data_IF_245485409325
#
_entry.id   IF_245485409325
#
_cell.length_a   1.000
_cell.length_b   1.000
_cell.length_c   1.000
_cell.angle_alpha   90.00
_cell.angle_beta   90.00
_cell.angle_gamma   90.00
#
_symmetry.space_group_name_H-M   'P 1'
#
loop_
_entity.id
_entity.type
_entity.pdbx_description
1 polymer ?
#
# COMPACT_ATOMS: atom_id res chain seq x y z
N UNK A 1 0.40 -11.90 2.48
CA UNK A 1 -0.54 -11.41 2.03
C UNK A 1 -1.56 -11.74 1.29
N UNK A 2 -2.74 -11.99 1.23
CA UNK A 2 -3.66 -12.57 0.14
C UNK A 2 -4.55 -11.88 -0.42
N UNK A 3 -4.77 -12.37 -1.58
CA UNK A 3 -5.09 -11.53 -2.66
C UNK A 3 -6.11 -12.42 -3.38
N UNK A 4 -7.41 -11.60 -4.07
CA UNK A 4 -8.77 -12.46 -4.64
C UNK A 4 -8.30 -12.04 -6.12
N UNK A 5 -8.64 -13.31 -7.01
CA UNK A 5 -8.99 -13.13 -8.51
C UNK A 5 -9.90 -12.21 -9.07
N UNK A 6 -11.07 -12.08 -8.49
CA UNK A 6 -12.11 -11.80 -9.03
C UNK A 6 -12.51 -11.32 -9.83
N UNK A 7 -11.68 -9.88 -10.35
CA UNK A 7 -11.27 -9.01 -11.59
C UNK A 7 -11.19 -9.81 -12.37
N UNK A 8 -9.70 -10.24 -12.25
CA UNK A 8 -9.22 -11.60 -12.84
C UNK A 8 -10.43 -12.77 -13.94
N UNK A 9 -10.88 -13.52 -12.79
CA UNK A 9 -11.88 -14.27 -13.01
C UNK A 9 -13.19 -13.71 -13.96
N UNK A 10 -13.32 -12.46 -13.72
CA UNK A 10 -14.79 -11.89 -14.25
C UNK A 10 -14.40 -11.72 -15.68
N UNK A 11 -12.91 -11.41 -16.00
CA UNK A 11 -12.39 -10.76 -17.37
C UNK A 11 -12.44 -11.87 -18.06
N UNK A 12 -12.01 -12.92 -17.53
CA UNK A 12 -11.56 -14.63 -18.30
C UNK A 12 -13.02 -15.15 -18.72
N UNK A 13 -14.10 -14.67 -18.00
CA UNK A 13 -15.41 -15.39 -18.30
C UNK A 13 -16.33 -14.40 -18.86
N UNK A 14 -15.56 -12.94 -19.35
CA UNK A 14 -16.65 -12.53 -19.93
C UNK A 14 -17.61 -11.93 -19.39
N UNK A 15 -18.22 -11.78 -17.72
CA UNK A 15 -18.72 -11.62 -16.68
C UNK A 15 -18.68 -10.24 -16.32
N UNK A 16 -19.89 -9.91 -16.43
CA UNK A 16 -19.68 -8.24 -15.83
C UNK A 16 -20.13 -7.76 -14.38
N UNK A 17 -20.13 -7.08 -13.82
CA UNK A 17 -19.80 -6.69 -12.23
C UNK A 17 -21.93 -6.99 -12.28
N UNK A 18 -22.42 -6.38 -13.29
CA UNK A 18 -24.04 -6.21 -12.99
C UNK A 18 -24.60 -7.58 -13.59
N UNK A 19 -23.98 -8.52 -14.04
CA UNK A 19 -24.24 -9.99 -14.35
C UNK A 19 -24.28 -10.43 -13.01
N UNK A 20 -23.05 -10.73 -12.38
CA UNK A 20 -22.59 -11.28 -11.01
C UNK A 20 -23.71 -10.63 -9.84
N UNK A 21 -24.28 -9.13 -9.77
CA UNK A 21 -25.10 -9.12 -8.62
C UNK A 21 -26.38 -9.57 -9.11
N UNK A 22 -26.50 -9.81 -10.38
CA UNK A 22 -28.27 -10.18 -10.60
C UNK A 22 -28.49 -12.04 -10.64
N UNK A 23 -27.47 -12.84 -10.38
CA UNK A 23 -27.47 -13.94 -10.55
C UNK A 23 -26.97 -14.64 -9.22
N UNK A 24 -26.47 -14.07 -8.52
CA UNK A 24 -25.98 -13.81 -7.09
C UNK A 24 -26.58 -13.61 -5.64
N UNK A 25 -27.05 -12.10 -5.90
CA UNK A 25 -27.43 -11.69 -5.42
C UNK A 25 -26.41 -10.27 -4.16
N UNK A 26 -25.40 -10.49 -4.43
CA UNK A 26 -24.25 -10.23 -4.03
C UNK A 26 -23.86 -8.24 -4.68
N UNK A 27 -24.14 -7.32 -3.37
CA UNK A 27 -24.72 -6.05 -3.93
C UNK A 27 -23.73 -5.47 -4.64
N UNK A 28 -23.38 -4.72 -5.72
CA UNK A 28 -22.47 -4.16 -6.75
C UNK A 28 -21.41 -3.07 -5.79
N UNK A 29 -21.64 -2.78 -4.67
CA UNK A 29 -20.70 -1.98 -3.92
C UNK A 29 -19.50 -2.90 -3.19
N UNK A 30 -20.22 -4.45 -2.78
CA UNK A 30 -19.29 -5.59 -2.20
C UNK A 30 -18.50 -5.79 -3.22
N UNK A 31 -19.23 -6.29 -4.65
CA UNK A 31 -18.56 -6.64 -5.55
C UNK A 31 -17.42 -5.81 -6.37
N UNK A 32 -17.45 -4.90 -6.23
CA UNK A 32 -16.41 -3.57 -6.46
C UNK A 32 -15.83 -3.71 -5.15
N UNK A 33 -15.59 -3.40 -4.08
CA UNK A 33 -14.83 -3.72 -3.11
C UNK A 33 -13.90 -4.85 -3.47
N UNK A 34 -15.19 -5.81 -3.54
CA UNK A 34 -13.83 -7.47 -3.52
C UNK A 34 -13.27 -7.52 -5.15
N UNK A 35 -13.50 -6.93 -6.15
CA UNK A 35 -12.81 -6.89 -7.31
C UNK A 35 -11.59 -6.30 -7.17
N UNK A 36 -11.31 -4.91 -6.76
CA UNK A 36 -10.51 -4.27 -6.51
C UNK A 36 -9.99 -4.21 -5.86
N UNK A 37 -9.42 -5.54 -4.38
CA UNK A 37 -9.00 -5.86 -3.31
C UNK A 37 -9.23 -4.83 -2.23
N UNK A 38 -9.91 -3.68 -2.41
CA UNK A 38 -10.34 -3.51 -1.24
C UNK A 38 -10.98 -3.21 -0.20
N UNK A 39 -11.34 -4.52 0.40
CA UNK A 39 -11.68 -4.72 1.74
C UNK A 39 -10.95 -6.03 2.43
N UNK A 40 -10.97 -5.61 3.70
CA UNK A 40 -10.52 -6.49 4.68
C UNK A 40 -11.00 -7.57 4.94
N UNK A 41 -12.41 -7.55 4.97
CA UNK A 41 -13.41 -8.75 5.19
C UNK A 41 -14.07 -8.96 3.89
N UNK A 42 -14.22 -10.47 3.74
CA UNK A 42 -14.65 -11.34 2.91
C UNK A 42 -15.69 -12.79 3.56
N UNK A 43 -17.11 -12.40 3.64
CA UNK A 43 -18.12 -13.28 4.38
C UNK A 43 -17.54 -14.92 3.81
N UNK A 44 -17.74 -15.23 4.23
CA UNK A 44 -17.36 -17.11 3.85
C UNK A 44 -18.47 -17.27 2.63
N UNK A 45 -19.51 -17.00 3.11
CA UNK A 45 -21.01 -17.17 2.22
C UNK A 45 -20.54 -16.35 0.70
N UNK A 46 -20.13 -15.60 1.09
CA UNK A 46 -20.28 -14.59 -0.42
C UNK A 46 -18.87 -15.04 -1.14
N UNK A 47 -17.59 -15.85 -0.22
CA UNK A 47 -16.78 -16.37 -1.41
C UNK A 47 -17.34 -17.67 -1.42
N UNK A 48 -17.96 -18.55 -0.90
CA UNK A 48 -18.77 -19.30 -2.02
C UNK A 48 -19.51 -19.31 -2.77
N UNK A 49 -20.65 -18.41 -2.94
CA UNK A 49 -21.75 -17.92 -3.80
C UNK A 49 -20.43 -17.36 -5.11
N UNK A 50 -19.38 -16.59 -5.14
CA UNK A 50 -18.36 -16.26 -6.08
C UNK A 50 -17.92 -17.87 -6.53
N UNK A 51 -17.47 -18.77 -5.70
CA UNK A 51 -16.91 -19.86 -6.68
C UNK A 51 -17.36 -20.66 -6.82
N UNK A 52 -18.72 -20.93 -6.58
CA UNK A 52 -19.75 -21.37 -6.89
C UNK A 52 -20.35 -21.34 -8.50
N UNK A 53 -20.60 -19.90 -8.58
CA UNK A 53 -20.80 -19.00 -9.75
C UNK A 53 -19.85 -19.24 -10.84
N UNK A 54 -18.31 -19.09 -10.72
CA UNK A 54 -17.95 -19.28 -11.23
C UNK A 54 -16.88 -19.80 -11.71
N UNK A 55 -17.28 -21.30 -11.16
CA UNK A 55 -16.89 -22.43 -11.12
C UNK A 55 -15.64 -22.58 -11.09
N UNK A 56 -14.96 -22.36 -9.96
CA UNK A 56 -13.60 -22.21 -9.22
C UNK A 56 -13.80 -22.53 -7.58
N UNK A 57 -12.27 -23.58 -7.46
CA UNK A 57 -12.21 -23.57 -6.15
C UNK A 57 -11.88 -22.13 -5.21
N UNK A 58 -11.46 -22.33 -3.94
CA UNK A 58 -11.24 -21.37 -2.98
C UNK A 58 -9.31 -20.86 -3.72
N UNK A 59 -9.08 -22.29 -3.73
CA UNK A 59 -7.47 -22.02 -4.15
C UNK A 59 -6.99 -21.28 -5.50
N UNK A 60 -8.12 -21.19 -6.44
CA UNK A 60 -8.05 -20.51 -7.73
C UNK A 60 -8.60 -19.03 -7.38
N UNK A 61 -9.38 -19.27 -6.53
CA UNK A 61 -9.99 -17.43 -5.92
C UNK A 61 -8.93 -16.63 -5.55
N UNK A 62 -8.34 -17.24 -4.29
CA UNK A 62 -7.21 -16.57 -3.80
C UNK A 62 -5.86 -17.04 -4.26
N UNK A 63 -4.81 -15.60 -4.18
CA UNK A 63 -3.52 -15.97 -4.42
C UNK A 63 -2.78 -15.83 -3.17
N UNK A 64 -1.94 -16.33 -2.72
CA UNK A 64 -1.38 -16.30 -0.98
C UNK A 64 0.47 -16.10 -1.66
N UNK A 65 0.87 -14.93 -1.19
CA UNK A 65 2.55 -15.33 -0.53
C UNK A 65 2.60 -15.42 0.92
N UNK A 66 3.11 -15.78 1.50
CA UNK A 66 3.63 -16.10 2.78
C UNK A 66 4.66 -15.01 3.73
N UNK A 67 4.67 -13.66 3.11
CA UNK A 67 4.91 -12.77 3.72
C UNK A 67 3.61 -11.80 4.71
N UNK A 68 4.13 -10.78 5.94
CA UNK A 68 3.15 -9.96 6.28
C UNK A 68 4.83 -8.68 6.70
N UNK A 69 3.42 -7.47 6.13
CA UNK A 69 4.25 -6.08 5.81
C UNK A 69 3.93 -5.37 7.39
N UNK A 70 4.55 -4.82 8.21
CA UNK A 70 4.60 -3.67 8.87
C UNK A 70 5.53 -3.17 8.88
N UNK A 71 5.25 -1.11 9.00
CA UNK A 71 5.85 0.01 8.67
C UNK A 71 6.04 0.83 9.88
N UNK A 72 6.86 1.49 9.75
CA UNK A 72 7.62 2.36 10.79
C UNK A 72 7.59 3.69 9.73
N UNK A 73 6.90 4.98 10.14
CA UNK A 73 7.60 6.47 9.21
C UNK A 73 7.37 7.64 10.21
N UNK A 74 7.92 8.39 10.34
CA UNK A 74 8.21 10.00 10.97
C UNK A 74 9.00 10.98 10.55
N UNK A 75 8.72 11.98 11.05
CA UNK A 75 10.02 12.91 11.16
C UNK A 75 11.11 12.67 12.13
N UNK A 76 12.56 12.60 11.72
CA UNK A 76 13.57 12.50 12.49
C UNK A 76 13.90 12.92 13.77
N UNK A 77 13.11 14.68 13.71
CA UNK A 77 13.29 15.59 14.43
C UNK A 77 11.97 15.69 15.71
N UNK A 78 10.93 15.42 15.38
CA UNK A 78 9.99 15.28 15.60
C UNK A 78 8.96 14.09 16.34
N UNK A 79 8.53 13.28 17.07
CA UNK A 79 7.48 12.68 17.24
C UNK A 79 6.05 12.22 16.46
N UNK A 80 5.49 13.80 16.07
CA UNK A 80 4.19 13.75 15.38
C UNK A 80 4.12 15.17 14.28
N UNK A 81 3.30 14.93 13.73
CA UNK A 81 3.16 16.38 12.85
C UNK A 81 2.50 17.52 13.58
N UNK A 82 1.61 16.97 14.32
CA UNK A 82 1.31 17.99 15.69
C UNK A 82 2.22 18.49 16.39
N UNK A 83 3.30 17.92 16.94
CA UNK A 83 4.52 18.63 17.69
C UNK A 83 5.54 19.56 16.63
N UNK A 84 5.52 19.00 15.26
CA UNK A 84 6.35 19.68 14.40
C UNK A 84 5.53 21.12 13.68
N UNK A 85 4.10 20.69 13.72
CA UNK A 85 3.18 21.92 13.50
C UNK A 85 3.01 22.83 15.21
N UNK A 86 3.09 22.90 15.90
CA UNK A 86 2.87 23.80 17.54
C UNK A 86 4.40 24.08 17.81
N UNK A 87 5.67 23.64 16.92
CA UNK A 87 7.02 24.52 17.01
C UNK A 87 7.10 25.20 15.77
N UNK A 88 6.48 25.12 14.88
CA UNK A 88 6.18 25.66 13.34
C UNK A 88 4.95 27.15 13.82
N UNK A 89 5.27 28.04 14.86
CA UNK A 89 3.91 28.22 14.50
C UNK A 89 4.37 30.04 13.79
N UNK A 90 5.24 29.78 12.75
CA UNK A 90 5.44 30.84 12.00
C UNK A 90 5.33 30.43 10.58
N UNK A 91 4.39 31.31 9.99
CA UNK A 91 3.90 30.68 8.38
C UNK A 91 5.47 30.74 7.74
N UNK A 92 5.96 29.28 7.01
CA UNK A 92 7.15 29.14 5.99
C UNK A 92 6.67 28.48 4.96
N UNK A 93 7.10 28.57 3.71
CA UNK A 93 6.47 27.99 2.53
C UNK A 93 7.60 27.10 2.63
N UNK A 94 7.42 25.70 2.07
CA UNK A 94 8.67 25.31 1.85
C UNK A 94 9.80 24.69 2.40
N UNK A 95 9.84 24.64 4.27
CA UNK A 95 10.68 24.30 4.75
C UNK A 95 10.77 22.55 4.68
N UNK A 96 12.21 22.22 4.64
CA UNK A 96 12.61 20.63 4.22
C UNK A 96 12.71 20.09 5.36
N UNK A 97 12.17 19.19 5.64
CA UNK A 97 12.04 18.50 6.92
C UNK A 97 12.40 16.64 6.55
N UNK A 98 13.40 16.19 7.31
CA UNK A 98 14.11 14.93 7.04
C UNK A 98 12.59 13.97 8.01
N UNK A 99 12.87 13.16 7.12
CA UNK A 99 11.69 11.95 6.70
C UNK A 99 12.30 9.82 6.81
N UNK A 100 12.08 9.45 8.09
CA UNK A 100 12.60 8.42 7.59
C UNK A 100 11.12 7.35 7.38
N UNK A 101 11.42 5.74 6.69
CA UNK A 101 10.63 4.66 6.40
C UNK A 101 11.58 3.25 6.71
N UNK A 102 10.36 2.65 7.61
CA UNK A 102 11.10 1.57 7.90
C UNK A 102 10.08 0.39 7.61
N UNK A 103 10.63 -0.55 6.80
CA UNK A 103 9.20 -1.48 6.42
C UNK A 103 10.23 -2.78 7.00
N UNK A 104 9.29 -3.57 7.56
CA UNK A 104 9.81 -4.58 8.06
C UNK A 104 8.73 -5.75 7.00
N UNK A 105 9.36 -7.26 6.69
CA UNK A 105 9.00 -8.16 5.82
C UNK A 105 9.34 -9.75 6.96
N UNK A 106 7.50 -9.73 7.54
CA UNK A 106 7.99 -11.30 8.00
C UNK A 106 7.56 -12.46 7.27
N UNK A 107 8.13 -13.26 7.29
CA UNK A 107 8.27 -14.63 6.54
C UNK A 107 8.63 -15.75 6.94
N UNK A 108 7.76 -16.53 7.04
CA UNK A 108 8.56 -18.00 7.98
C UNK A 108 8.88 -17.83 9.34
N UNK A 109 8.88 -16.60 10.05
CA UNK A 109 9.12 -16.09 11.52
C UNK A 109 10.35 -15.48 11.55
N UNK A 110 10.91 -15.18 10.75
CA UNK A 110 11.92 -14.03 9.88
C UNK A 110 11.61 -12.72 9.47
N UNK A 111 12.05 -11.83 10.51
CA UNK A 111 12.03 -10.36 10.31
C UNK A 111 13.23 -9.90 9.44
N UNK A 112 12.89 -9.72 8.21
CA UNK A 112 13.66 -9.05 7.33
C UNK A 112 13.18 -7.29 7.55
N UNK A 113 14.20 -6.12 7.39
CA UNK A 113 13.92 -5.11 7.36
C UNK A 113 14.70 -4.09 6.57
N UNK A 114 14.29 -3.49 5.55
CA UNK A 114 14.68 -1.69 4.80
C UNK A 114 14.35 -1.01 5.61
N UNK A 115 15.34 0.24 5.10
CA UNK A 115 15.33 1.66 6.18
C UNK A 115 15.65 2.30 5.07
N UNK A 116 14.88 3.59 5.36
CA UNK A 116 15.12 4.41 4.14
C UNK A 116 14.75 5.86 4.79
N UNK A 117 15.53 6.80 4.29
CA UNK A 117 15.97 8.24 4.58
C UNK A 117 15.99 8.78 3.43
N UNK A 118 14.57 10.38 3.71
CA UNK A 118 14.18 11.01 3.28
C UNK A 118 14.14 12.61 3.53
N UNK A 119 13.11 13.65 2.40
CA UNK A 119 12.72 14.62 2.65
C UNK A 119 11.38 14.72 2.58
N UNK A 120 10.30 15.71 3.41
CA UNK A 120 9.34 16.08 2.62
C UNK A 120 9.66 17.55 2.60
N UNK A 121 8.52 18.76 2.05
CA UNK A 121 8.41 19.72 2.36
C UNK A 121 7.14 20.01 2.72
N UNK A 122 7.22 20.67 3.66
CA UNK A 122 6.12 21.29 5.20
C UNK A 122 5.70 23.01 4.31
N UNK A 123 4.32 22.69 4.81
CA UNK A 123 3.81 23.63 4.54
C UNK A 123 3.04 24.26 5.46
N UNK A 124 2.94 25.06 6.46
CA UNK A 124 2.22 25.42 7.41
C UNK A 124 1.14 26.72 7.10
N UNK A 125 0.85 26.68 5.81
CA UNK A 125 -0.08 28.29 5.52
C UNK A 125 -1.61 27.27 5.60
N UNK A 126 -2.47 27.49 6.28
CA UNK A 126 -3.62 27.04 6.27
C UNK A 126 -3.65 25.33 6.25
N UNK A 127 -3.49 24.23 7.18
CA UNK A 127 -3.76 22.89 7.42
C UNK A 127 -2.40 21.69 7.47
N UNK A 128 -1.45 22.60 7.73
CA UNK A 128 -0.13 21.86 7.90
C UNK A 128 -0.05 20.50 7.12
N UNK A 129 0.62 21.17 5.84
CA UNK A 129 0.70 19.93 4.91
C UNK A 129 1.86 19.36 4.25
N UNK A 130 1.85 17.78 4.60
CA UNK A 130 3.23 17.79 3.28
C UNK A 130 3.49 17.31 1.91
N UNK A 131 4.58 17.84 1.04
CA UNK A 131 4.82 17.52 -0.18
C UNK A 131 5.89 17.21 -0.32
N UNK A 132 5.91 16.63 -1.57
CA UNK A 132 7.63 16.41 -2.62
C UNK A 132 8.38 15.24 -1.62
N UNK A 133 7.17 14.28 -1.18
CA UNK A 133 8.05 13.58 -0.28
C UNK A 133 9.18 12.48 -1.18
N UNK A 134 10.61 12.53 -0.59
CA UNK A 134 11.30 11.42 -1.36
C UNK A 134 12.27 10.54 -0.44
N UNK A 135 11.71 9.41 -0.96
CA UNK A 135 12.73 8.64 0.22
C UNK A 135 13.71 7.55 -0.48
N UNK A 136 15.00 7.60 0.15
CA UNK A 136 16.17 6.69 -0.55
C UNK A 136 16.35 5.43 0.57
N UNK A 137 16.90 4.46 -0.29
CA UNK A 137 17.19 3.00 0.31
C UNK A 137 18.29 3.89 1.46
N UNK A 138 18.63 3.89 2.90
CA UNK A 138 19.71 4.15 3.66
C UNK A 138 19.93 2.66 4.14
N UNK A 139 19.50 1.39 4.02
CA UNK A 139 20.06 -0.02 4.56
C UNK A 139 19.18 -0.77 4.14
N UNK A 140 19.93 -1.87 3.37
CA UNK A 140 18.73 -3.09 4.16
C UNK A 140 19.53 -4.49 3.25
N UNK A 141 20.56 -4.38 4.80
CA UNK A 141 21.14 -5.47 5.25
C UNK A 141 20.88 -7.04 4.71
N UNK A 142 19.45 -7.02 4.95
CA UNK A 142 18.55 -8.59 4.83
C UNK A 142 17.88 -8.82 3.07
N UNK A 143 18.39 -8.01 2.33
CA UNK A 143 17.96 -8.43 1.07
C UNK A 143 16.24 -7.96 0.51
N UNK A 144 15.62 -7.43 1.24
CA UNK A 144 14.42 -6.94 1.11
C UNK A 144 14.02 -6.52 -0.12
N UNK A 145 14.36 -5.91 -0.75
CA UNK A 145 14.87 -5.62 -2.29
C UNK A 145 14.71 -5.97 -3.18
N UNK A 146 15.63 -7.02 -3.23
CA UNK A 146 15.39 -8.55 -4.04
C UNK A 146 14.07 -9.30 -3.46
N UNK A 147 13.79 -9.63 -2.51
CA UNK A 147 13.11 -10.51 -2.07
C UNK A 147 11.35 -9.87 -2.40
N UNK A 148 11.53 -8.25 -2.32
CA UNK A 148 10.15 -8.16 -3.53
C UNK A 148 9.76 -7.88 -4.63
N UNK A 149 11.48 -7.45 -5.26
CA UNK A 149 11.59 -7.67 -6.64
C UNK A 149 11.19 -8.94 -7.21
N UNK A 150 11.14 -10.19 -6.46
CA UNK A 150 11.14 -11.88 -6.80
C UNK A 150 9.73 -11.98 -6.19
N UNK A 151 8.88 -11.46 -6.26
CA UNK A 151 7.56 -11.49 -5.78
C UNK A 151 6.60 -11.39 -7.11
N UNK A 152 5.29 -12.04 -7.46
CA UNK A 152 4.55 -12.07 -8.86
C UNK A 152 4.40 -10.49 -8.73
N UNK A 153 4.36 -9.75 -10.04
CA UNK A 153 4.09 -8.44 -10.00
C UNK A 153 2.97 -7.67 -9.50
N UNK A 154 2.12 -8.31 -9.47
CA UNK A 154 0.29 -7.93 -8.79
C UNK A 154 0.91 -7.84 -7.02
N UNK A 155 1.62 -8.09 -6.88
CA UNK A 155 2.22 -8.24 -5.29
C UNK A 155 2.64 -7.23 -4.94
N UNK A 156 4.01 -7.17 -5.85
CA UNK A 156 4.64 -5.85 -5.83
C UNK A 156 3.97 -4.87 -6.02
N UNK A 157 3.14 -4.27 -6.78
CA UNK A 157 2.13 -3.46 -7.23
C UNK A 157 1.58 -3.20 -6.22
N UNK A 158 1.11 -4.40 -5.33
CA UNK A 158 -0.05 -4.57 -4.08
C UNK A 158 0.77 -3.78 -2.96
N UNK A 159 2.51 -4.00 -2.81
CA UNK A 159 2.84 -3.40 -2.21
C UNK A 159 3.52 -1.87 -2.23
N UNK A 160 4.06 -1.70 -3.06
CA UNK A 160 3.90 -0.16 -3.68
C UNK A 160 2.52 0.25 -2.99
N UNK A 161 1.79 0.36 -3.52
CA UNK A 161 0.06 0.20 -3.01
C UNK A 161 -0.17 0.85 -1.56
N UNK A 162 0.07 -0.40 -0.43
CA UNK A 162 -0.04 -0.56 0.62
C UNK A 162 1.67 0.56 1.02
N UNK A 163 2.33 0.69 0.77
CA UNK A 163 3.47 1.61 1.25
C UNK A 163 2.88 2.99 0.82
N UNK A 164 2.65 3.51 -0.70
CA UNK A 164 2.20 4.89 -0.85
C UNK A 164 0.72 5.40 0.28
N UNK A 165 -0.08 4.26 0.48
CA UNK A 165 -1.65 4.94 1.69
C UNK A 165 -0.73 4.78 2.75
N UNK A 166 -0.04 4.22 3.41
CA UNK A 166 0.62 4.41 4.69
C UNK A 166 1.54 5.63 4.70
N UNK A 167 2.42 6.12 3.42
CA UNK A 167 2.82 7.73 3.74
C UNK A 167 1.52 8.53 3.56
N UNK A 168 0.95 8.54 2.88
CA UNK A 168 -0.10 9.40 2.97
C UNK A 168 -0.63 9.56 4.01
N UNK A 169 -1.13 8.87 4.64
CA UNK A 169 -1.81 8.85 5.77
C UNK A 169 -0.89 9.38 7.31
N UNK A 170 0.50 9.33 6.93
CA UNK A 170 1.25 8.89 7.70
C UNK A 170 1.74 10.92 7.80
N UNK A 171 1.52 11.35 6.96
CA UNK A 171 2.18 12.69 6.18
C UNK A 171 1.42 14.03 6.28
N UNK A 172 -0.29 13.04 5.85
CA UNK A 172 -1.04 14.03 5.68
C UNK A 172 -0.88 14.44 4.00
N UNK A 173 -0.27 13.77 2.88
CA UNK A 173 -0.03 14.22 1.78
C UNK A 173 -1.20 13.83 0.91
N UNK A 174 -1.33 15.03 0.28
CA UNK A 174 -2.30 15.18 -1.05
C UNK A 174 -2.39 13.89 -2.06
N UNK A 175 -3.10 12.73 -2.24
CA UNK A 175 -3.05 11.52 -2.81
C UNK A 175 -2.20 11.98 -4.34
N UNK A 176 -2.99 13.21 -5.20
CA UNK A 176 -2.15 13.36 -6.56
C UNK A 176 -0.48 13.28 -6.61
N UNK A 177 -0.20 13.55 -5.16
CA UNK A 177 1.82 14.18 -5.28
C UNK A 177 2.22 12.94 -4.73
N UNK A 178 1.70 11.62 -4.73
CA UNK A 178 2.87 10.58 -4.28
C UNK A 178 2.76 9.84 -5.24
N UNK A 179 1.73 9.46 -6.27
CA UNK A 179 1.98 8.37 -7.28
C UNK A 179 3.71 8.57 -8.40
N UNK A 180 4.13 9.85 -8.73
CA UNK A 180 5.00 9.99 -9.26
C UNK A 180 6.45 9.78 -8.18
N UNK A 181 6.58 10.18 -7.03
CA UNK A 181 7.59 9.83 -6.20
C UNK A 181 7.43 8.73 -5.79
N UNK A 182 6.69 7.91 -5.02
CA UNK A 182 6.45 6.54 -4.89
C UNK A 182 6.27 5.47 -5.39
N UNK A 183 7.27 4.78 -5.83
CA UNK A 183 6.34 3.51 -6.96
C UNK A 183 7.37 2.83 -6.60
N UNK A 184 7.38 1.27 -7.08
CA UNK A 184 8.49 0.52 -6.75
C UNK A 184 9.84 0.37 -7.23
N UNK A 185 10.44 1.02 -8.31
CA UNK A 185 11.91 1.90 -8.90
C UNK A 185 12.28 2.55 -7.68
N UNK A 186 11.99 3.97 -6.98
CA UNK A 186 12.19 4.53 -5.50
C UNK A 186 12.23 3.64 -4.75
N UNK A 187 11.11 2.50 -4.34
CA UNK A 187 11.32 1.78 -3.20
C UNK A 187 12.36 0.66 -3.29
N UNK A 188 12.79 -0.01 -4.53
CA UNK A 188 13.37 -1.43 -4.70
C UNK A 188 14.85 -0.87 -5.07
N UNK A 189 14.71 0.28 -5.80
CA UNK A 189 16.35 0.67 -6.61
C UNK A 189 17.33 0.44 -5.09
N UNK A 190 18.18 -0.03 -5.57
CA UNK A 190 19.71 -0.43 -4.56
C UNK A 190 20.03 1.23 -4.54
N UNK A 191 21.01 2.03 -3.65
CA UNK A 191 21.41 2.84 -4.11
C UNK A 191 22.49 3.07 -4.46
N UNK A 192 22.67 4.18 -5.59
CA UNK A 192 24.01 4.80 -6.53
C UNK A 192 24.94 3.73 -5.71
#
# INVERSE_FOLDING_TARGET
MLRNNLAKLMIDRGITATQLFNDTGIARSTISKISNNKTDKINISTVDKLCNYLMVSPADFFDYIPFEISMKAGFDNYDSLSELAEEMQFAFEGWEEPVFLIINIFHLGKKLTIEYQGSCFVNTQNFFKCSNIQFKISKDNDGVSDTIFNWPIQFQNDFAEIVREYIQSTFDIEPSSLEETIHLGTLLSPTF
#
